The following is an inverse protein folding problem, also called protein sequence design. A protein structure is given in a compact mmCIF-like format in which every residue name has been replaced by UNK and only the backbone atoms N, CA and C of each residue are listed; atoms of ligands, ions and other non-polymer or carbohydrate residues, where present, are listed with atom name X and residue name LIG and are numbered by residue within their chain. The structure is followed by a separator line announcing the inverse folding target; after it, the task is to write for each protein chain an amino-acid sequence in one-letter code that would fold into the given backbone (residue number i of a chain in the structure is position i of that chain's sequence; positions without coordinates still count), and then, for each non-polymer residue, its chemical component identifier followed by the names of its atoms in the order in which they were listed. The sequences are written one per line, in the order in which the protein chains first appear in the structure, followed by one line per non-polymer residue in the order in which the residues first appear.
data_IF_965704094848
#
_entry.id   IF_965704094848
#
_cell.length_a   1.000
_cell.length_b   1.000
_cell.length_c   1.000
_cell.angle_alpha   90.00
_cell.angle_beta   90.00
_cell.angle_gamma   90.00
#
_symmetry.space_group_name_H-M   'P 1'
#
loop_
_entity.id
_entity.type
_entity.pdbx_description
1 polymer ?
#
# COMPACT_ATOMS: atom_id res chain seq x y z
N UNK A 1 13.55 8.13 -17.41
CA UNK A 1 13.04 8.21 -15.97
C UNK A 1 11.31 7.75 -16.17
N UNK A 2 11.23 6.85 -15.11
CA UNK A 2 9.51 6.48 -15.39
C UNK A 2 8.91 7.33 -14.60
N UNK A 3 8.49 8.94 -14.57
CA UNK A 3 7.19 8.92 -14.05
C UNK A 3 6.06 8.05 -13.67
N UNK A 4 5.83 7.39 -12.71
CA UNK A 4 4.56 6.36 -12.40
C UNK A 4 3.44 7.04 -12.21
N UNK A 5 2.91 7.44 -13.53
CA UNK A 5 1.69 7.73 -13.63
C UNK A 5 0.44 6.81 -13.45
N UNK A 6 -0.01 6.66 -11.45
CA UNK A 6 -0.28 5.76 -11.28
C UNK A 6 -1.18 6.32 -10.50
N UNK A 7 -2.65 5.93 -10.81
CA UNK A 7 -3.83 5.98 -10.33
C UNK A 7 -4.07 5.36 -8.44
N UNK A 8 -3.48 4.68 -8.50
CA UNK A 8 -3.19 4.49 -6.57
C UNK A 8 -2.58 5.37 -5.95
N UNK A 9 -3.66 5.74 -5.16
CA UNK A 9 -3.12 6.84 -4.10
C UNK A 9 -3.43 6.47 -2.81
N UNK A 10 -4.20 5.25 -2.74
CA UNK A 10 -3.83 4.69 -1.12
C UNK A 10 -3.35 3.81 -1.23
N UNK A 11 -3.12 3.08 -0.06
CA UNK A 11 -3.09 1.70 0.67
C UNK A 11 -2.92 1.44 2.18
N UNK A 12 -3.76 0.17 2.14
CA UNK A 12 -4.13 -0.13 3.58
C UNK A 12 -3.39 -1.72 3.81
N UNK A 13 -3.21 -2.18 5.11
CA UNK A 13 -3.25 -3.47 5.25
C UNK A 13 -3.80 -3.97 6.15
N UNK A 14 -4.42 -5.40 5.47
CA UNK A 14 -5.36 -6.49 6.73
C UNK A 14 -4.57 -7.39 7.05
N UNK A 15 -4.76 -7.45 8.35
CA UNK A 15 -4.34 -7.90 9.54
C UNK A 15 -5.45 -9.16 10.17
N UNK A 16 -4.82 -10.14 10.66
CA UNK A 16 -5.81 -11.01 10.98
C UNK A 16 -6.65 -10.67 12.19
N UNK A 17 -8.46 -11.22 11.53
CA UNK A 17 -9.37 -10.71 13.29
C UNK A 17 -9.61 -9.46 12.61
N UNK A 18 -9.93 -9.22 11.38
CA UNK A 18 -10.65 -7.95 10.85
C UNK A 18 -9.51 -6.31 10.69
N UNK A 19 -8.65 -6.28 11.42
CA UNK A 19 -7.22 -5.03 11.58
C UNK A 19 -7.04 -4.71 9.86
N UNK A 20 -7.75 -3.17 9.94
CA UNK A 20 -7.14 -2.71 9.09
C UNK A 20 -6.28 -1.50 9.25
N UNK A 21 -5.22 -1.19 8.96
CA UNK A 21 -4.53 -0.17 9.25
C UNK A 21 -4.34 0.60 8.08
N UNK A 22 -5.25 1.80 8.44
CA UNK A 22 -5.95 3.24 7.44
C UNK A 22 -4.78 4.75 7.56
N UNK A 23 -3.77 4.70 6.99
CA UNK A 23 -3.46 6.46 7.57
C UNK A 23 -4.01 7.12 6.48
N UNK A 24 -5.46 8.10 6.78
CA UNK A 24 -5.50 9.27 6.07
C UNK A 24 -5.44 10.57 6.29
N UNK A 25 -5.44 11.30 5.35
CA UNK A 25 -5.44 12.80 5.52
C UNK A 25 -5.74 13.60 6.81
N UNK A 26 -7.55 12.84 6.97
CA UNK A 26 -8.40 13.76 7.85
C UNK A 26 -8.31 12.84 9.26
N UNK A 27 -8.06 11.23 8.99
CA UNK A 27 -7.80 10.64 10.39
C UNK A 27 -6.58 9.94 10.89
N UNK A 28 -6.67 10.11 11.60
CA UNK A 28 -5.04 9.28 12.40
C UNK A 28 -5.42 8.30 12.15
N UNK A 29 -4.43 7.11 12.27
CA UNK A 29 -4.34 5.97 11.91
C UNK A 29 -5.21 5.33 12.59
N UNK A 30 -6.22 4.47 11.98
CA UNK A 30 -7.12 3.86 12.65
C UNK A 30 -7.43 2.74 12.45
N UNK A 31 -7.35 1.50 13.75
CA UNK A 31 -7.60 0.29 13.16
C UNK A 31 -9.32 -0.17 13.39
N UNK A 32 -9.46 -0.49 11.75
CA UNK A 32 -10.82 -0.69 11.70
C UNK A 32 -11.78 -2.01 11.12
N UNK A 33 -12.35 -3.01 12.33
CA UNK A 33 -12.44 -4.47 11.88
C UNK A 33 -13.50 -5.15 10.76
N UNK A 34 -14.18 -3.43 9.76
CA UNK A 34 -14.81 -3.62 8.58
C UNK A 34 -13.77 -2.95 8.05
N UNK A 35 -14.06 -3.22 6.51
CA UNK A 35 -13.86 -2.68 5.32
C UNK A 35 -14.36 -2.40 5.02
N UNK A 36 -14.61 -1.07 4.85
CA UNK A 36 -15.35 0.11 4.45
C UNK A 36 -16.32 0.23 2.89
N UNK A 37 -17.25 0.66 2.84
CA UNK A 37 -18.25 0.37 1.56
C UNK A 37 -17.66 0.88 0.49
N UNK A 38 -16.58 0.37 -0.15
CA UNK A 38 -16.81 0.54 -1.37
C UNK A 38 -16.45 1.01 -2.42
N UNK A 39 -17.99 0.95 -2.72
CA UNK A 39 -19.17 0.74 -3.40
C UNK A 39 -18.58 1.09 -5.11
N UNK A 40 -17.66 2.53 -4.98
CA UNK A 40 -17.55 3.67 -6.51
C UNK A 40 -15.95 3.45 -6.55
N UNK A 41 -14.88 2.57 -5.76
CA UNK A 41 -13.66 2.26 -5.79
C UNK A 41 -13.15 0.75 -6.80
N UNK A 42 -12.10 1.18 -7.06
CA UNK A 42 -11.46 -0.04 -7.82
C UNK A 42 -9.92 -0.26 -6.81
N UNK A 43 -10.40 -1.85 -6.09
CA UNK A 43 -9.84 -1.99 -5.09
C UNK A 43 -8.55 -2.78 -5.68
N UNK A 44 -7.15 -2.82 -5.31
CA UNK A 44 -6.11 -4.45 -5.56
C UNK A 44 -5.97 -4.65 -4.68
N UNK A 45 -6.70 -5.83 -4.42
CA UNK A 45 -5.78 -6.90 -3.34
C UNK A 45 -4.92 -7.71 -3.35
N UNK A 46 -3.91 -7.19 -2.88
CA UNK A 46 -2.17 -7.75 -2.78
C UNK A 46 -2.01 -8.67 -1.45
N UNK A 47 -0.93 -9.88 -1.80
CA UNK A 47 -0.82 -10.71 -1.04
C UNK A 47 0.88 -11.08 -0.43
N UNK A 48 1.43 -10.61 0.22
CA UNK A 48 2.88 -11.24 0.68
C UNK A 48 2.64 -12.86 1.34
N UNK A 49 3.71 -13.44 0.75
CA UNK A 49 3.53 -14.74 0.86
C UNK A 49 4.90 -14.90 2.96
N UNK A 50 4.25 -14.90 3.41
CA UNK A 50 4.66 -14.73 4.97
C UNK A 50 5.06 -15.99 5.20
N UNK A 51 6.51 -16.50 5.92
CA UNK A 51 6.51 -17.93 7.04
C UNK A 51 5.61 -17.17 7.88
N UNK A 52 5.32 -18.62 8.74
CA UNK A 52 4.48 -18.57 10.14
C UNK A 52 5.18 -17.50 10.87
N UNK A 53 6.47 -17.31 11.09
CA UNK A 53 7.53 -16.70 12.09
C UNK A 53 6.87 -15.16 11.92
N UNK A 54 7.21 -14.92 10.46
CA UNK A 54 7.35 -13.62 10.13
C UNK A 54 5.60 -12.93 10.23
N UNK A 55 4.26 -13.54 9.67
CA UNK A 55 3.37 -13.65 10.18
C UNK A 55 2.91 -13.43 11.62
N UNK A 56 3.65 -13.98 13.08
CA UNK A 56 3.72 -13.51 14.31
C UNK A 56 4.29 -12.44 14.34
N UNK A 57 5.38 -12.31 13.54
CA UNK A 57 5.66 -11.04 14.15
C UNK A 57 5.71 -9.88 13.96
N UNK A 58 4.75 -10.06 12.34
CA UNK A 58 3.46 -8.56 11.93
C UNK A 58 2.38 -8.34 12.80
N UNK A 59 2.04 -9.19 13.45
CA UNK A 59 0.82 -9.12 14.10
C UNK A 59 1.20 -8.39 15.29
N UNK A 60 3.06 -8.75 15.93
CA UNK A 60 3.26 -7.82 16.73
C UNK A 60 3.55 -6.35 16.57
N UNK A 61 4.28 -6.21 15.40
CA UNK A 61 4.89 -4.84 14.69
C UNK A 61 3.49 -3.98 14.78
N UNK A 62 2.63 -4.53 14.27
CA UNK A 62 1.57 -3.59 14.19
C UNK A 62 0.93 -3.53 15.51
N UNK A 63 0.44 -4.19 16.33
CA UNK A 63 0.15 -3.95 17.92
C UNK A 63 0.85 -2.31 18.38
N UNK A 64 2.08 -2.53 18.02
CA UNK A 64 3.22 -2.32 18.50
C UNK A 64 3.11 -0.92 17.96
N UNK A 65 3.04 -0.36 16.18
CA UNK A 65 3.11 0.87 15.69
C UNK A 65 1.57 1.35 16.17
N UNK A 66 0.76 0.75 16.56
CA UNK A 66 -0.70 1.62 16.92
C UNK A 66 -0.36 2.02 18.15
N UNK A 67 0.01 1.19 18.94
CA UNK A 67 0.37 2.12 20.46
C UNK A 67 0.97 3.18 20.12
N UNK A 68 1.77 2.98 19.60
CA UNK A 68 2.57 4.46 19.77
C UNK A 68 2.22 5.82 18.70
N UNK A 69 0.67 5.51 18.94
CA UNK A 69 0.09 6.30 17.68
C UNK A 69 0.71 7.25 16.80
N UNK A 70 0.99 6.73 15.52
CA UNK A 70 1.62 7.83 14.46
C UNK A 70 1.02 8.57 14.07
N UNK A 71 1.29 9.56 13.13
CA UNK A 71 0.65 10.35 12.39
C UNK A 71 1.14 10.38 11.37
N UNK A 72 0.08 11.22 10.66
CA UNK A 72 0.02 11.24 8.92
C UNK A 72 1.18 12.29 8.52
N UNK A 73 1.75 12.11 7.58
CA UNK A 73 2.78 13.30 7.30
C UNK A 73 2.43 14.31 6.51
N UNK A 74 1.74 15.13 7.04
CA UNK A 74 0.64 16.52 6.56
C UNK A 74 1.86 17.35 5.70
N UNK A 75 3.21 17.35 5.96
CA UNK A 75 4.35 18.19 5.56
C UNK A 75 5.05 17.43 4.24
N UNK A 76 4.72 16.13 3.94
CA UNK A 76 5.18 15.51 3.39
C UNK A 76 4.47 15.43 1.87
N UNK A 77 2.64 16.11 2.58
CA UNK A 77 1.90 16.79 0.91
C UNK A 77 3.02 17.53 -0.07
N UNK A 78 3.77 18.20 -0.03
CA UNK A 78 4.79 19.28 -0.24
C UNK A 78 5.69 18.17 -1.42
N UNK A 79 6.36 17.58 -0.48
CA UNK A 79 6.83 16.33 -0.63
C UNK A 79 7.11 15.64 -1.71
N UNK A 80 5.58 15.28 -1.58
CA UNK A 80 4.81 14.32 -2.69
C UNK A 80 4.63 15.08 -3.93
N UNK A 81 4.00 16.39 -3.89
CA UNK A 81 3.97 17.07 -4.97
C UNK A 81 5.43 16.48 -6.17
N UNK A 82 6.53 17.37 -5.11
CA UNK A 82 7.80 17.31 -5.89
C UNK A 82 8.05 16.04 -6.59
N UNK A 83 8.08 14.82 -5.50
CA UNK A 83 8.02 13.28 -6.15
C UNK A 83 7.43 12.95 -7.42
N UNK A 84 6.55 13.55 -7.61
CA UNK A 84 5.54 13.30 -8.74
C UNK A 84 5.58 14.26 -10.14
N UNK A 85 6.37 15.48 -9.72
CA UNK A 85 7.32 15.99 -11.08
C UNK A 85 8.86 15.34 -11.62
N UNK A 86 9.73 15.16 -10.05
CA UNK A 86 10.76 14.51 -10.21
C UNK A 86 11.43 13.54 -10.23
N UNK A 87 10.53 12.41 -9.13
CA UNK A 87 10.87 11.07 -8.96
C UNK A 87 11.37 11.48 -7.63
N UNK A 88 11.93 12.34 -6.76
CA UNK A 88 13.31 12.87 -5.81
C UNK A 88 12.23 13.12 -4.78
N UNK A 89 12.08 12.32 -3.68
CA UNK A 89 11.71 12.53 -2.33
C UNK A 89 12.63 13.07 -1.62
N UNK A 90 12.28 14.63 -0.82
CA UNK A 90 13.43 15.67 0.08
C UNK A 90 13.01 14.92 1.60
N UNK A 91 14.94 14.18 1.94
CA UNK A 91 14.39 13.18 2.68
C UNK A 91 14.47 14.20 4.44
N UNK A 92 14.32 15.37 4.26
CA UNK A 92 13.87 16.25 5.48
C UNK A 92 12.42 16.14 5.61
N UNK A 93 11.24 15.86 5.27
CA UNK A 93 9.81 16.01 4.94
C UNK A 93 9.86 14.92 4.99
N UNK A 94 10.86 13.52 5.24
CA UNK A 94 10.57 12.51 6.14
C UNK A 94 10.44 12.24 7.83
N UNK A 95 10.10 12.75 9.01
CA UNK A 95 9.80 12.83 10.52
C UNK A 95 9.51 11.64 10.95
N UNK A 96 10.42 10.83 12.17
CA UNK A 96 10.15 9.97 13.03
C UNK A 96 8.45 9.95 13.52
N UNK A 97 8.11 8.92 13.36
CA UNK A 97 6.38 8.96 14.18
C UNK A 97 6.11 9.69 12.79
N UNK A 98 5.97 9.77 12.00
CA UNK A 98 4.99 10.34 10.45
C UNK A 98 5.05 10.12 9.09
N UNK A 99 4.12 9.19 9.09
CA UNK A 99 3.72 7.98 7.99
C UNK A 99 3.08 8.30 6.96
N UNK A 100 2.93 8.00 5.66
CA UNK A 100 2.17 8.35 4.93
C UNK A 100 1.39 6.63 4.71
N UNK A 101 0.22 6.66 4.11
CA UNK A 101 -0.05 5.56 4.11
C UNK A 101 0.70 4.22 3.68
N UNK A 102 1.48 4.23 2.49
CA UNK A 102 2.26 3.40 1.74
C UNK A 102 3.46 3.30 2.98
N UNK A 103 4.22 4.47 3.38
CA UNK A 103 5.31 3.84 4.36
C UNK A 103 4.95 3.14 5.84
N UNK A 104 3.64 3.43 5.34
CA UNK A 104 3.63 2.74 7.06
C UNK A 104 2.95 1.33 7.44
N UNK A 105 2.46 1.17 6.06
CA UNK A 105 2.27 -0.67 6.04
C UNK A 105 4.08 -1.42 5.39
N UNK A 106 4.63 0.03 4.64
CA UNK A 106 5.86 -0.83 4.63
C UNK A 106 7.11 -0.51 5.31
N UNK A 107 6.55 -0.02 6.30
CA UNK A 107 8.17 -0.24 7.92
C UNK A 107 7.28 -1.33 8.46
N UNK A 108 6.04 -1.86 8.64
CA UNK A 108 5.15 -2.69 9.00
C UNK A 108 6.24 -3.95 8.84
N UNK A 109 6.13 -3.98 7.66
CA UNK A 109 6.44 -5.31 6.63
C UNK A 109 8.42 -5.37 7.08
N UNK A 110 8.64 -4.48 6.57
CA UNK A 110 10.41 -4.47 7.03
C UNK A 110 10.32 -4.33 8.48
N UNK A 111 10.21 -4.19 9.45
CA UNK A 111 9.99 -4.50 10.96
C UNK A 111 9.82 -6.19 11.39
N UNK A 112 8.80 -6.56 10.59
CA UNK A 112 8.31 -8.00 10.45
C UNK A 112 9.73 -8.74 9.97
N UNK A 113 10.61 -8.26 9.03
CA UNK A 113 12.01 -9.11 8.25
C UNK A 113 11.35 -9.76 7.09
N UNK A 114 10.61 -8.88 6.33
CA UNK A 114 9.80 -8.87 4.85
C UNK A 114 9.95 -7.49 4.32
N UNK A 115 11.51 -7.49 3.48
CA UNK A 115 11.57 -6.17 2.90
C UNK A 115 10.86 -6.39 1.58
N UNK A 116 10.07 -5.53 0.90
CA UNK A 116 9.11 -5.40 0.31
C UNK A 116 9.66 -4.86 -1.32
N UNK A 117 10.90 -3.80 -0.94
CA UNK A 117 11.41 -3.36 -1.85
C UNK A 117 12.87 -3.51 -1.98
N UNK A 118 13.57 -1.99 -2.58
CA UNK A 118 15.12 -2.29 -2.14
C UNK A 118 15.16 -0.79 -1.04
N UNK A 119 14.23 -0.44 -0.98
CA UNK A 119 14.17 1.23 -0.34
C UNK A 119 14.37 0.79 1.54
N UNK A 120 15.14 1.89 1.85
CA UNK A 120 15.68 1.36 3.40
C UNK A 120 14.24 1.96 3.81
N UNK A 121 14.70 2.09 5.24
CA UNK A 121 13.84 2.70 6.44
C UNK A 121 14.37 4.41 6.42
N UNK A 122 12.84 4.52 6.27
CA UNK A 122 13.12 6.82 6.03
C UNK A 122 13.21 7.07 5.11
N UNK A 123 13.09 6.30 3.28
CA UNK A 123 13.11 6.77 2.36
C UNK A 123 11.51 6.10 1.99
N UNK A 124 10.59 7.59 1.29
CA UNK A 124 9.54 7.64 0.32
C UNK A 124 9.12 6.02 -0.10
N UNK A 125 8.22 6.06 0.52
CA UNK A 125 7.64 4.60 -0.55
C UNK A 125 6.02 4.90 -0.82
N UNK A 126 6.02 5.44 -2.34
CA UNK A 126 4.81 5.41 -2.94
C UNK A 126 4.01 4.07 -2.66
N UNK A 127 2.20 4.30 -2.65
CA UNK A 127 1.35 3.27 -3.13
C UNK A 127 1.76 2.43 -4.58
N UNK A 128 2.12 2.73 -4.87
CA UNK A 128 2.80 2.39 -6.61
C UNK A 128 4.13 1.95 -6.50
N UNK A 129 5.11 1.78 -5.70
CA UNK A 129 6.29 0.96 -5.41
C UNK A 129 5.64 -0.64 -4.87
N UNK A 130 4.70 -0.32 -3.99
CA UNK A 130 4.39 -1.55 -3.29
C UNK A 130 3.30 -2.25 -3.93
N UNK A 131 2.06 -1.37 -4.85
CA UNK A 131 1.91 -2.11 -6.14
C UNK A 131 2.82 -3.18 -7.54
N UNK A 132 3.95 -2.85 -7.34
CA UNK A 132 4.77 -2.93 -8.34
C UNK A 132 5.68 -4.38 -7.61
N UNK A 133 5.75 -3.88 -6.56
CA UNK A 133 6.50 -4.89 -5.74
C UNK A 133 6.44 -6.66 -6.17
N UNK A 134 7.81 -7.22 -6.71
CA UNK A 134 7.03 -8.60 -7.14
C UNK A 134 7.39 -9.54 -5.85
N UNK A 135 7.63 -9.00 -4.55
CA UNK A 135 7.18 -9.71 -3.65
C UNK A 135 5.50 -9.59 -3.28
N UNK A 136 4.93 -9.02 -3.96
CA UNK A 136 3.60 -9.21 -3.45
C UNK A 136 2.54 -9.71 -4.90
N UNK A 137 2.16 -10.95 -4.51
CA UNK A 137 0.72 -11.65 -5.27
C UNK A 137 -0.39 -10.83 -5.41
N UNK A 138 -0.72 -10.79 -6.43
CA UNK A 138 -2.36 -10.17 -6.74
C UNK A 138 -3.47 -11.69 -6.46
N UNK A 139 -4.27 -10.97 -5.73
CA UNK A 139 -5.30 -12.01 -5.38
C UNK A 139 -6.64 -11.73 -6.07
N UNK A 140 -7.16 -10.78 -6.11
CA UNK A 140 -7.82 -10.10 -6.67
C UNK A 140 -8.49 -8.69 -7.04
N UNK A 141 -9.06 -8.66 -7.60
CA UNK A 141 -9.52 -6.77 -8.32
C UNK A 141 -11.12 -6.94 -8.43
N UNK A 142 -11.64 -5.81 -7.22
CA UNK A 142 -12.92 -5.44 -6.66
C UNK A 142 -13.05 -4.27 -8.00
N UNK A 143 -13.87 -4.32 -8.77
CA UNK A 143 -14.16 -2.93 -9.78
C UNK A 143 -15.49 -2.48 -9.24
N UNK A 144 -15.94 -1.15 -8.39
CA UNK A 144 -16.76 -1.47 -7.68
C UNK A 144 -17.93 -1.22 -8.82
N UNK A 145 -17.65 -1.27 -9.84
CA UNK A 145 -18.97 -1.16 -11.15
C UNK A 145 -19.08 -1.65 -11.97
N UNK A 146 -18.57 -2.97 -11.82
CA UNK A 146 -18.50 -4.26 -12.70
C UNK A 146 -18.15 -5.60 -11.76
N UNK A 147 -18.53 -5.43 -10.74
CA UNK A 147 -18.32 -6.62 -9.52
C UNK A 147 -16.70 -7.12 -9.09
N UNK A 148 -16.63 -8.13 -8.75
CA UNK A 148 -15.59 -9.17 -8.50
C UNK A 148 -14.67 -9.63 -9.63
N UNK A 149 -13.94 -9.34 -10.47
CA UNK A 149 -12.94 -9.94 -11.38
C UNK A 149 -12.34 -10.57 -10.62
N UNK A 150 -12.49 -12.30 -10.29
CA UNK A 150 -11.76 -12.90 -9.74
C UNK A 150 -11.23 -13.30 -10.98
N UNK A 151 -9.59 -13.09 -11.17
CA UNK A 151 -8.87 -14.03 -12.14
C UNK A 151 -9.17 -15.36 -12.02
N UNK A 152 -9.87 -16.09 -12.25
CA UNK A 152 -9.97 -17.25 -12.43
C UNK A 152 -8.54 -17.90 -13.67
N UNK A 153 -8.37 -17.29 -13.80
CA UNK A 153 -6.77 -17.58 -14.87
C UNK A 153 -5.61 -17.78 -14.15
N UNK A 154 -5.23 -18.57 -12.88
CA UNK A 154 -3.54 -18.33 -12.61
C UNK A 154 -2.90 -19.43 -13.03
N UNK A 155 -3.02 -19.34 -14.61
CA UNK A 155 -1.72 -19.74 -15.05
C UNK A 155 -0.79 -18.17 -16.20
N UNK A 156 -1.51 -17.45 -15.91
CA UNK A 156 -0.74 -16.07 -16.37
C UNK A 156 0.12 -15.84 -15.52
N UNK A 157 1.04 -15.49 -15.17
CA UNK A 157 2.22 -14.98 -14.41
C UNK A 157 1.92 -13.50 -14.20
N UNK A 158 2.00 -13.36 -12.52
CA UNK A 158 1.45 -12.41 -11.72
C UNK A 158 1.98 -10.76 -12.31
N UNK A 159 2.87 -10.97 -13.03
CA UNK A 159 3.51 -9.88 -13.95
C UNK A 159 2.53 -9.69 -15.30
N UNK A 160 2.10 -10.26 -15.68
CA UNK A 160 1.34 -10.48 -16.88
C UNK A 160 -0.51 -9.70 -15.88
N UNK A 161 -0.75 -10.33 -14.81
CA UNK A 161 -2.07 -9.94 -14.05
C UNK A 161 -1.46 -8.45 -13.93
N UNK A 162 -0.49 -8.16 -12.91
CA UNK A 162 -0.36 -6.75 -12.43
C UNK A 162 -0.45 -5.78 -14.07
N UNK A 163 0.77 -6.00 -15.28
CA UNK A 163 0.27 -5.31 -16.48
C UNK A 163 -0.84 -4.65 -16.66
N UNK A 164 -1.66 -5.82 -16.66
CA UNK A 164 -3.39 -6.07 -17.40
C UNK A 164 -4.08 -4.82 -16.19
N UNK A 165 -4.04 -4.82 -15.07
CA UNK A 165 -4.33 -4.49 -13.97
C UNK A 165 -3.75 -2.75 -14.06
N UNK A 166 -3.06 -2.41 -14.25
CA UNK A 166 -2.08 -1.47 -14.54
C UNK A 166 -3.32 -0.51 -15.63
N UNK A 167 -2.99 -1.05 -16.70
CA UNK A 167 -4.28 -0.59 -18.45
C UNK A 167 -5.53 -0.39 -17.81
N UNK A 168 -6.04 -1.18 -16.96
CA UNK A 168 -7.33 -0.99 -16.18
C UNK A 168 -7.49 0.15 -15.74
N UNK A 169 -6.44 0.33 -14.57
CA UNK A 169 -6.42 1.31 -13.55
C UNK A 169 -6.09 2.84 -14.58
N UNK A 170 -5.66 2.82 -15.72
CA UNK A 170 -5.02 3.90 -16.98
C UNK A 170 -6.38 4.53 -17.50
N UNK A 171 -7.17 3.79 -17.82
CA UNK A 171 -8.31 3.71 -18.86
C UNK A 171 -8.82 4.97 -18.27
N UNK A 172 -9.04 6.03 -18.38
CA UNK A 172 -10.21 7.11 -18.65
C UNK A 172 -11.43 6.67 -18.17
N UNK A 173 -12.11 6.49 -16.97
CA UNK A 173 -13.46 6.93 -16.62
C UNK A 173 -13.66 7.98 -17.86
N UNK A 174 -14.73 7.74 -18.75
CA UNK A 174 -14.87 8.91 -19.49
C UNK A 174 -15.74 9.83 -18.38
#
# INVERSE_FOLDING_TARGET
MKVTRSRINHVEMYVGRGKVINGLVNRAFIDYEKLMDMKNQVLVVLRADLSPIQKKKLHRVVDEVLKSKPRYNLRGLVGHAIYRATGFFPRWLNRTGRFFCSELVYECYLKAGFKLGEHEHSEFVSPTDMFESDKLQMIFLLDGINGIKLSRKTRDSNKKIKRETKKLLLKKIK
#
